data_IF_739308900458
#
_entry.id   IF_739308900458
#
_cell.length_a   1.000
_cell.length_b   1.000
_cell.length_c   1.000
_cell.angle_alpha   90.00
_cell.angle_beta   90.00
_cell.angle_gamma   90.00
#
_symmetry.space_group_name_H-M   'P 1'
#
loop_
_entity.id
_entity.type
_entity.pdbx_description
1 polymer ?
#
# COMPACT_ATOMS: atom_id res chain seq x y z
N UNK A 1 14.27 56.77 -16.38
CA UNK A 1 13.92 55.65 -14.90
C UNK A 1 12.24 55.79 -14.90
N UNK A 2 11.84 54.46 -15.57
CA UNK A 2 10.24 54.44 -15.91
C UNK A 2 10.62 53.14 -15.99
N UNK A 3 10.54 52.08 -14.34
CA UNK A 3 9.92 50.83 -14.66
C UNK A 3 8.91 50.95 -14.91
N UNK A 4 8.23 50.14 -15.91
CA UNK A 4 6.85 49.83 -16.46
C UNK A 4 6.29 48.63 -15.35
N UNK A 5 5.22 49.16 -14.43
CA UNK A 5 4.61 47.88 -13.34
C UNK A 5 3.41 47.98 -14.70
N UNK A 6 4.44 46.54 -14.96
CA UNK A 6 2.56 45.49 -16.04
C UNK A 6 2.05 44.69 -14.90
N UNK A 7 0.89 45.15 -14.88
CA UNK A 7 0.16 44.36 -14.33
C UNK A 7 -0.32 43.03 -15.00
N UNK A 8 0.38 41.25 -14.37
CA UNK A 8 -0.04 40.16 -14.87
C UNK A 8 -1.61 40.23 -14.70
N UNK A 9 -1.80 40.35 -16.52
CA UNK A 9 -3.33 39.88 -16.27
C UNK A 9 -3.43 38.30 -16.83
N UNK A 10 -3.43 37.69 -15.51
CA UNK A 10 -3.63 36.11 -15.95
C UNK A 10 -4.83 35.66 -16.93
N UNK A 11 -4.39 35.32 -18.07
CA UNK A 11 -5.72 34.53 -18.99
C UNK A 11 -6.83 33.47 -18.15
N UNK A 12 -7.50 33.15 -18.35
CA UNK A 12 -8.66 32.03 -17.99
C UNK A 12 -7.78 30.57 -18.47
N UNK A 13 -7.24 30.50 -19.22
CA UNK A 13 -6.39 29.35 -20.10
C UNK A 13 -4.93 28.96 -19.14
N UNK A 14 -4.63 30.39 -18.31
CA UNK A 14 -3.42 29.89 -17.71
C UNK A 14 -4.05 29.73 -16.16
N UNK A 15 -4.57 29.91 -15.84
CA UNK A 15 -5.45 29.78 -14.28
C UNK A 15 -5.88 28.32 -14.31
N UNK A 16 -6.27 27.89 -15.41
CA UNK A 16 -6.96 26.76 -15.32
C UNK A 16 -5.65 25.33 -15.77
N UNK A 17 -5.15 26.16 -16.37
CA UNK A 17 -3.65 24.88 -16.75
C UNK A 17 -2.90 25.06 -15.50
N UNK A 18 -2.08 26.28 -14.81
CA UNK A 18 -1.78 26.40 -13.50
C UNK A 18 -2.41 25.42 -12.30
N UNK A 19 -4.13 25.46 -11.95
CA UNK A 19 -5.21 24.73 -11.21
C UNK A 19 -4.67 23.68 -11.24
N UNK A 20 -4.80 22.90 -12.60
CA UNK A 20 -5.13 21.73 -12.98
C UNK A 20 -3.68 21.09 -13.01
N UNK A 21 -2.47 22.07 -12.83
CA UNK A 21 -0.63 21.40 -12.65
C UNK A 21 -0.57 21.41 -11.34
N UNK A 22 -0.88 22.02 -10.01
CA UNK A 22 -1.10 22.31 -8.82
C UNK A 22 -1.99 21.31 -8.63
N UNK A 23 -3.03 20.65 -9.17
CA UNK A 23 -4.14 19.83 -8.43
C UNK A 23 -3.09 18.49 -8.95
N UNK A 24 -2.80 18.17 -10.21
CA UNK A 24 -2.18 16.77 -10.43
C UNK A 24 -0.68 16.95 -9.93
N UNK A 25 0.07 17.70 -9.31
CA UNK A 25 1.16 17.18 -8.35
C UNK A 25 0.87 16.72 -7.09
N UNK A 26 0.21 16.93 -6.35
CA UNK A 26 -0.39 16.34 -5.12
C UNK A 26 -1.37 15.24 -5.11
N UNK A 27 -1.39 14.96 -6.88
CA UNK A 27 -1.74 13.56 -6.35
C UNK A 27 -0.63 12.58 -7.21
N UNK A 28 0.92 13.05 -7.48
CA UNK A 28 1.57 12.55 -7.85
C UNK A 28 2.01 11.39 -6.78
N UNK A 29 2.36 9.96 -7.08
CA UNK A 29 3.16 8.95 -6.41
C UNK A 29 4.17 9.63 -5.99
N UNK A 30 4.45 9.00 -4.46
CA UNK A 30 5.40 9.40 -3.86
C UNK A 30 6.31 7.89 -3.65
N UNK A 31 7.57 8.09 -4.23
CA UNK A 31 8.59 6.94 -4.32
C UNK A 31 9.03 6.43 -2.80
N UNK A 32 9.17 5.23 -2.28
CA UNK A 32 9.41 5.26 -1.41
C UNK A 32 10.94 4.93 -1.59
N UNK A 33 11.61 5.62 -0.73
CA UNK A 33 13.46 5.75 -0.76
C UNK A 33 14.23 5.18 0.86
N UNK A 34 14.79 4.82 1.20
CA UNK A 34 15.37 4.25 1.83
C UNK A 34 15.89 5.38 2.45
N UNK A 35 16.41 5.29 3.99
CA UNK A 35 17.05 6.73 4.51
C UNK A 35 18.35 6.68 3.61
N UNK A 36 18.97 7.75 3.44
CA UNK A 36 20.31 8.18 2.57
C UNK A 36 21.57 8.08 3.50
N UNK A 37 21.54 7.30 4.75
CA UNK A 37 22.77 7.05 5.23
C UNK A 37 23.40 5.68 4.57
N UNK A 38 22.70 4.52 4.07
CA UNK A 38 23.36 3.22 3.21
C UNK A 38 23.25 2.93 2.06
N UNK A 39 24.38 2.16 1.53
CA UNK A 39 24.05 1.19 0.23
C UNK A 39 22.59 1.01 0.35
N UNK A 40 21.83 1.30 -0.89
CA UNK A 40 20.44 0.05 -0.61
C UNK A 40 20.39 -0.68 -1.54
N UNK A 41 20.06 -1.55 -0.94
CA UNK A 41 19.94 -2.75 -1.20
C UNK A 41 18.69 -3.55 -1.73
N UNK A 42 18.28 -3.79 -2.74
CA UNK A 42 16.87 -3.95 -2.91
C UNK A 42 17.25 -5.97 -3.15
N UNK A 43 16.14 -6.50 -2.95
CA UNK A 43 16.04 -8.15 -2.32
C UNK A 43 14.50 -8.14 -3.07
N UNK A 44 14.78 -8.83 -4.10
CA UNK A 44 13.31 -9.22 -4.75
C UNK A 44 13.64 -10.67 -4.64
N UNK A 45 12.02 -11.57 -4.06
CA UNK A 45 12.30 -13.10 -3.39
C UNK A 45 10.84 -13.60 -4.18
N UNK A 46 11.03 -14.44 -5.21
CA UNK A 46 10.17 -14.72 -5.94
C UNK A 46 9.20 -16.13 -5.74
N UNK A 47 7.98 -16.08 -5.30
CA UNK A 47 7.55 -17.52 -4.64
C UNK A 47 7.21 -18.31 -5.25
N UNK A 48 7.15 -18.32 -6.76
CA UNK A 48 6.15 -19.25 -7.97
C UNK A 48 5.75 -20.55 -7.37
N UNK A 49 4.56 -20.60 -6.96
CA UNK A 49 3.58 -21.88 -6.78
C UNK A 49 4.44 -22.28 -5.38
N UNK A 50 4.99 -21.65 -4.97
CA UNK A 50 5.61 -21.81 -3.26
C UNK A 50 4.74 -21.15 -1.83
N UNK A 51 4.04 -19.92 -2.29
CA UNK A 51 3.10 -18.96 -1.79
C UNK A 51 1.60 -18.75 -2.78
N UNK A 52 0.89 -18.79 -2.23
CA UNK A 52 -0.55 -18.87 -2.03
C UNK A 52 -0.46 -17.41 -1.32
N UNK A 53 -1.35 -16.23 -2.01
CA UNK A 53 -1.27 -15.61 -1.42
C UNK A 53 -2.83 -15.03 -0.18
N UNK A 54 -3.94 -16.12 -0.53
CA UNK A 54 -4.53 -16.20 0.13
C UNK A 54 -4.89 -16.62 1.22
N UNK A 55 -3.92 -17.52 1.01
CA UNK A 55 -3.04 -18.86 2.40
C UNK A 55 -2.44 -17.27 3.48
N UNK A 56 -1.99 -16.90 2.91
CA UNK A 56 -0.95 -15.21 3.34
C UNK A 56 -1.76 -14.47 4.36
N UNK A 57 -2.48 -13.95 3.22
CA UNK A 57 -3.35 -13.06 4.12
C UNK A 57 -4.87 -13.06 3.08
N UNK A 58 -5.71 -13.24 4.45
CA UNK A 58 -7.10 -13.79 3.95
C UNK A 58 -7.59 -12.88 4.39
N UNK A 59 -9.08 -12.24 3.47
CA UNK A 59 -9.75 -11.29 3.49
C UNK A 59 -11.03 -12.37 4.43
N UNK A 60 -11.04 -12.40 5.52
CA UNK A 60 -11.71 -13.30 6.35
C UNK A 60 -13.41 -11.80 6.72
N UNK A 61 -13.41 -11.00 6.20
CA UNK A 61 -14.64 -9.69 6.20
C UNK A 61 -15.12 -10.24 4.90
N UNK A 62 -14.98 -11.48 4.02
CA UNK A 62 -15.35 -11.79 3.30
C UNK A 62 -16.35 -12.95 3.32
N UNK A 63 -17.61 -13.29 3.20
CA UNK A 63 -18.17 -14.20 3.57
C UNK A 63 -18.02 -15.66 2.51
N UNK A 64 -17.51 -15.29 1.62
CA UNK A 64 -17.33 -16.17 0.40
C UNK A 64 -15.77 -17.22 0.50
N UNK A 65 -14.92 -16.14 1.26
CA UNK A 65 -13.47 -16.45 1.49
C UNK A 65 -13.38 -17.75 2.38
N UNK A 66 -14.27 -18.39 3.36
CA UNK A 66 -14.05 -19.85 3.87
C UNK A 66 -14.47 -21.05 2.55
N UNK A 67 -15.63 -20.66 2.29
CA UNK A 67 -16.45 -21.21 1.31
C UNK A 67 -15.50 -21.60 -0.03
N UNK A 68 -15.12 -20.91 -0.79
CA UNK A 68 -14.63 -20.62 -1.63
C UNK A 68 -12.38 -21.77 -1.33
N UNK A 69 -12.41 -21.18 -0.10
CA UNK A 69 -11.04 -21.97 0.37
C UNK A 69 -11.00 -23.23 0.69
N UNK A 70 -12.18 -23.20 1.10
CA UNK A 70 -12.32 -24.48 1.86
C UNK A 70 -11.39 -25.13 3.06
N UNK A 71 -10.61 -25.83 3.33
CA UNK A 71 -9.95 -26.51 4.35
C UNK A 71 -8.72 -25.88 4.95
N UNK A 72 -7.98 -25.29 3.85
CA UNK A 72 -6.61 -24.25 4.06
C UNK A 72 -7.37 -22.66 4.27
N UNK A 73 -8.61 -22.76 4.61
CA UNK A 73 -9.16 -20.80 4.84
C UNK A 73 -8.43 -20.66 6.21
N UNK A 74 -7.80 -19.44 6.46
CA UNK A 74 -7.52 -18.29 7.77
C UNK A 74 -8.81 -18.55 8.44
N UNK A 75 -8.70 -18.54 9.96
CA UNK A 75 -9.70 -18.64 10.94
C UNK A 75 -9.33 -18.04 12.20
N UNK A 76 -9.73 -16.72 12.68
CA UNK A 76 -9.65 -16.38 14.01
C UNK A 76 -9.51 -17.07 14.98
N UNK A 77 -10.36 -18.46 15.19
CA UNK A 77 -10.70 -18.90 16.01
C UNK A 77 -9.77 -20.35 15.79
N UNK A 78 -9.69 -21.40 17.30
CA UNK A 78 -8.49 -22.51 17.19
C UNK A 78 -7.02 -21.97 17.48
N UNK A 79 -6.37 -23.54 17.69
CA UNK A 79 -5.13 -23.80 17.48
C UNK A 79 -4.20 -22.75 17.02
N UNK A 80 -4.59 -22.32 15.44
CA UNK A 80 -3.69 -21.90 14.86
C UNK A 80 -4.65 -20.51 14.20
N UNK A 81 -4.93 -19.91 14.91
CA UNK A 81 -5.75 -18.54 14.47
C UNK A 81 -4.67 -17.75 13.76
N UNK A 82 -5.53 -17.44 12.90
CA UNK A 82 -4.68 -16.21 11.68
C UNK A 82 -4.62 -14.53 12.76
N UNK A 83 -3.57 -14.17 12.39
CA UNK A 83 -3.36 -12.54 13.33
C UNK A 83 -4.14 -11.75 12.44
N UNK A 84 -4.96 -10.97 13.33
CA UNK A 84 -5.79 -9.47 12.47
C UNK A 84 -4.76 -8.70 12.48
N UNK A 85 -4.88 -7.93 10.56
CA UNK A 85 -3.97 -7.20 10.27
C UNK A 85 -4.99 -5.67 10.76
N UNK A 86 -6.41 -6.00 9.97
CA UNK A 86 -7.30 -5.21 10.47
C UNK A 86 -8.16 -5.24 10.35
N UNK A 87 -9.82 -4.88 9.79
CA UNK A 87 -10.93 -5.51 10.64
C UNK A 87 -11.70 -6.63 9.26
N UNK A 88 -10.41 -6.64 7.93
CA UNK A 88 -11.00 -6.91 6.77
C UNK A 88 -10.08 -8.35 6.55
N UNK A 89 -9.01 -8.42 6.92
CA UNK A 89 -7.85 -9.15 6.80
C UNK A 89 -7.15 -9.39 7.75
N UNK A 90 -6.79 -10.73 7.56
CA UNK A 90 -6.19 -11.23 8.64
C UNK A 90 -4.39 -12.35 8.02
N UNK A 91 -3.80 -12.31 8.89
CA UNK A 91 -2.15 -13.14 8.10
C UNK A 91 -2.04 -14.20 8.74
N UNK A 92 -1.39 -15.31 7.85
CA UNK A 92 -0.72 -16.31 8.29
C UNK A 92 -0.49 -16.92 10.11
N UNK A 93 -0.39 -17.36 10.97
CA UNK A 93 -0.38 -17.31 11.91
C UNK A 93 1.52 -17.66 11.86
N UNK A 94 1.85 -18.16 10.95
CA UNK A 94 3.38 -18.61 10.84
C UNK A 94 3.90 -17.13 10.83
N UNK A 95 3.65 -16.14 10.22
CA UNK A 95 4.48 -14.91 10.20
C UNK A 95 4.22 -13.53 11.27
N UNK A 96 4.06 -14.15 12.44
CA UNK A 96 4.19 -12.96 13.21
C UNK A 96 5.32 -11.77 13.14
N UNK A 97 5.95 -11.85 12.69
CA UNK A 97 7.27 -11.01 12.11
C UNK A 97 6.42 -9.79 10.92
N UNK A 98 5.89 -10.50 10.03
CA UNK A 98 5.15 -9.70 9.15
C UNK A 98 4.48 -8.71 9.31
N UNK A 99 3.40 -9.44 10.88
CA UNK A 99 1.96 -8.78 11.51
C UNK A 99 2.68 -7.59 12.13
N UNK A 100 3.94 -7.87 12.78
CA UNK A 100 4.65 -6.66 13.39
C UNK A 100 5.10 -5.47 12.43
N UNK A 101 5.42 -5.50 11.70
CA UNK A 101 5.67 -5.10 10.60
C UNK A 101 4.82 -3.76 10.53
N UNK A 102 3.74 -4.63 9.74
CA UNK A 102 2.82 -4.06 9.11
C UNK A 102 2.34 -2.95 10.16
N UNK A 103 1.58 -3.42 11.25
CA UNK A 103 1.54 -2.77 12.63
C UNK A 103 2.62 -1.48 12.46
N UNK A 104 3.63 -1.78 12.26
CA UNK A 104 4.76 -0.85 12.66
C UNK A 104 4.64 -0.01 11.29
N UNK A 105 4.09 0.05 10.34
CA UNK A 105 4.19 0.82 9.03
C UNK A 105 5.38 0.78 7.85
N UNK A 106 5.91 -0.95 8.64
CA UNK A 106 7.17 -1.09 8.09
C UNK A 106 7.25 -2.34 6.70
N UNK A 107 5.96 -2.85 6.96
CA UNK A 107 5.60 -3.13 5.41
C UNK A 107 4.07 -3.35 5.00
N UNK A 108 3.84 -3.55 3.62
CA UNK A 108 2.31 -3.25 3.03
C UNK A 108 2.64 -4.90 2.39
N UNK A 109 0.81 -5.16 2.35
CA UNK A 109 0.46 -6.31 1.46
C UNK A 109 -0.13 -5.92 0.16
N UNK A 110 0.15 -5.86 -0.93
CA UNK A 110 -0.53 -5.47 -2.05
C UNK A 110 -1.02 -6.27 -3.09
N UNK A 111 -2.25 -6.32 -3.27
CA UNK A 111 -2.80 -7.34 -4.60
C UNK A 111 -3.53 -6.23 -5.49
N UNK A 112 -3.91 -6.90 -6.58
CA UNK A 112 -4.08 -6.49 -7.77
C UNK A 112 -5.46 -6.99 -7.69
#
# INVERSE_FOLDING_TARGET
>A
MSLLCETPNPSRRAVLTTGGALFAWACLPRFARAADHRDPRLIVIILRGALDGLSTIGPLGDPDYAGLHGDIALSLSGANAALPLDSFFAINPAMPVFARLFKAGQAAAVHA
#
